data_IF_659251398592
#
_entry.id   IF_659251398592
#
_cell.length_a   1.000
_cell.length_b   1.000
_cell.length_c   1.000
_cell.angle_alpha   90.00
_cell.angle_beta   90.00
_cell.angle_gamma   90.00
#
_symmetry.space_group_name_H-M   'P 1'
#
loop_
_entity.id
_entity.type
_entity.pdbx_description
1 polymer ?
#
# COMPACT_ATOMS: atom_id res chain seq x y z
N UNK A 1 -47.94 -14.62 -28.03
CA UNK A 1 -48.23 -12.98 -28.27
C UNK A 1 -48.35 -12.45 -27.42
N UNK A 2 -47.64 -11.65 -26.84
CA UNK A 2 -47.65 -10.88 -25.67
C UNK A 2 -47.88 -9.44 -26.26
N UNK A 3 -48.67 -8.92 -26.64
CA UNK A 3 -49.22 -7.16 -27.69
C UNK A 3 -48.72 -6.22 -25.95
N UNK A 4 -47.83 -5.53 -26.22
CA UNK A 4 -47.15 -4.28 -25.33
C UNK A 4 -48.36 -3.78 -25.04
N UNK A 5 -49.01 -3.46 -23.72
CA UNK A 5 -49.79 -2.45 -23.54
C UNK A 5 -49.14 -0.65 -23.08
N UNK A 6 -49.30 0.22 -23.83
CA UNK A 6 -48.71 1.40 -24.23
C UNK A 6 -49.87 2.20 -23.21
N UNK A 7 -49.56 2.97 -21.91
CA UNK A 7 -50.14 3.88 -21.21
C UNK A 7 -49.54 5.41 -21.71
N UNK A 8 -50.54 6.31 -22.65
CA UNK A 8 -50.27 7.23 -22.97
C UNK A 8 -50.58 8.41 -21.63
N UNK A 9 -49.55 9.01 -20.98
CA UNK A 9 -50.02 9.33 -19.82
C UNK A 9 -50.17 11.48 -20.45
N UNK A 10 -51.18 11.81 -20.11
CA UNK A 10 -51.67 13.23 -20.69
C UNK A 10 -50.65 13.94 -19.21
N UNK A 11 -49.39 14.18 -19.36
CA UNK A 11 -49.10 14.72 -18.19
C UNK A 11 -49.70 16.36 -17.78
N UNK A 12 -50.15 17.45 -19.40
CA UNK A 12 -50.63 18.18 -18.63
C UNK A 12 -52.02 18.87 -17.84
N UNK A 13 -52.98 17.27 -17.99
CA UNK A 13 -54.13 17.73 -17.34
C UNK A 13 -53.98 16.69 -15.99
N UNK A 14 -52.85 16.08 -15.55
CA UNK A 14 -52.49 15.96 -14.17
C UNK A 14 -52.56 17.03 -12.97
N UNK A 15 -53.18 17.22 -12.10
CA UNK A 15 -53.62 18.50 -11.42
C UNK A 15 -52.70 18.40 -10.00
N UNK A 16 -51.05 18.07 -10.06
CA UNK A 16 -50.62 17.81 -9.11
C UNK A 16 -50.68 17.12 -8.07
N UNK A 17 -51.62 16.92 -7.71
CA UNK A 17 -51.94 15.63 -6.86
C UNK A 17 -51.32 14.48 -6.96
N UNK A 18 -50.38 13.67 -6.13
CA UNK A 18 -50.23 12.60 -5.73
C UNK A 18 -50.94 11.68 -5.32
N UNK A 19 -51.82 11.02 -5.63
CA UNK A 19 -52.48 9.38 -4.18
C UNK A 19 -51.79 8.33 -4.49
N UNK A 20 -51.06 7.60 -5.37
CA UNK A 20 -50.44 6.81 -5.41
C UNK A 20 -49.37 6.90 -6.55
N UNK A 21 -48.45 5.41 -6.47
CA UNK A 21 -47.07 5.38 -6.44
C UNK A 21 -46.77 5.81 -8.27
N UNK A 22 -47.43 5.92 -8.89
CA UNK A 22 -47.27 6.21 -10.20
C UNK A 22 -47.64 7.41 -10.48
N UNK A 23 -48.53 8.51 -9.55
CA UNK A 23 -48.91 9.69 -9.89
C UNK A 23 -47.59 10.57 -8.94
N UNK A 24 -46.85 9.85 -8.19
CA UNK A 24 -45.80 10.04 -7.90
C UNK A 24 -44.63 10.68 -8.73
N UNK A 25 -44.72 9.56 -9.77
CA UNK A 25 -43.58 9.54 -10.77
C UNK A 25 -44.17 10.36 -11.91
N UNK A 26 -45.52 10.55 -12.01
CA UNK A 26 -46.24 11.69 -13.18
C UNK A 26 -45.76 12.91 -12.66
N UNK A 27 -45.71 13.13 -11.37
CA UNK A 27 -45.29 14.90 -10.58
C UNK A 27 -44.04 14.89 -11.06
N UNK A 28 -43.34 13.77 -10.48
CA UNK A 28 -41.27 14.47 -10.79
C UNK A 28 -41.80 14.00 -12.11
N UNK A 29 -41.98 13.60 -13.49
CA UNK A 29 -41.80 13.70 -14.24
C UNK A 29 -42.17 14.99 -14.75
N UNK A 30 -43.58 15.76 -14.49
CA UNK A 30 -44.19 16.99 -15.42
C UNK A 30 -42.94 18.20 -14.37
N UNK A 31 -42.90 18.33 -13.16
CA UNK A 31 -41.91 19.43 -12.20
C UNK A 31 -40.62 18.98 -11.88
N UNK A 32 -40.15 17.80 -12.61
CA UNK A 32 -38.69 17.77 -11.93
C UNK A 32 -38.36 17.75 -10.77
N UNK A 33 -39.54 17.53 -9.57
CA UNK A 33 -39.39 17.33 -8.08
C UNK A 33 -39.97 16.55 -7.66
N UNK A 34 -39.04 15.79 -6.56
CA UNK A 34 -39.59 14.82 -6.03
C UNK A 34 -39.83 15.27 -4.31
N UNK A 35 -40.95 15.41 -4.28
CA UNK A 35 -41.76 15.76 -2.24
C UNK A 35 -41.10 14.91 -1.62
N UNK A 36 -40.89 15.10 -0.51
CA UNK A 36 -40.62 14.32 0.60
C UNK A 36 -41.22 13.26 1.09
N UNK A 37 -42.58 13.33 0.98
CA UNK A 37 -43.33 12.25 1.56
C UNK A 37 -43.34 11.32 0.19
N UNK A 38 -42.78 11.67 -0.92
CA UNK A 38 -42.95 10.12 -2.00
C UNK A 38 -42.21 8.89 -1.68
N UNK A 39 -43.14 7.81 -1.56
CA UNK A 39 -42.67 6.56 -1.24
C UNK A 39 -42.48 5.63 -2.45
N UNK A 40 -43.12 6.24 -4.19
CA UNK A 40 -42.80 4.93 -5.28
C UNK A 40 -41.53 4.43 -5.43
N UNK A 41 -41.29 2.82 -5.56
CA UNK A 41 -40.66 2.26 -5.48
C UNK A 41 -39.78 2.87 -6.48
N UNK A 42 -38.19 3.13 -6.42
CA UNK A 42 -37.16 3.75 -7.21
C UNK A 42 -37.16 5.54 -6.86
N UNK A 43 -38.00 5.97 -6.65
CA UNK A 43 -38.11 7.43 -6.79
C UNK A 43 -37.13 8.19 -6.27
N UNK A 44 -36.69 7.35 -4.91
CA UNK A 44 -35.09 7.88 -3.76
C UNK A 44 -33.88 7.94 -4.69
N UNK A 45 -33.66 7.01 -5.91
CA UNK A 45 -32.44 7.00 -6.79
C UNK A 45 -32.44 8.46 -8.03
N UNK A 46 -33.91 7.94 -8.11
CA UNK A 46 -34.30 9.46 -9.08
C UNK A 46 -34.22 10.63 -8.21
N UNK A 47 -34.52 10.63 -7.18
CA UNK A 47 -34.06 11.86 -6.29
C UNK A 47 -32.95 12.18 -6.40
N UNK A 48 -32.10 11.50 -5.74
CA UNK A 48 -29.96 11.59 -5.89
C UNK A 48 -30.01 11.63 -7.42
N UNK A 49 -30.45 11.26 -8.45
CA UNK A 49 -30.01 11.19 -9.67
C UNK A 49 -30.43 13.40 -10.45
N UNK A 50 -31.47 13.62 -9.50
CA UNK A 50 -32.33 14.64 -9.61
C UNK A 50 -31.27 15.65 -8.96
N UNK A 51 -30.35 15.06 -8.18
CA UNK A 51 -29.83 15.97 -6.84
C UNK A 51 -28.78 16.33 -8.18
N UNK A 52 -28.14 15.80 -8.35
CA UNK A 52 -26.51 15.88 -9.59
C UNK A 52 -27.09 16.51 -10.40
N UNK A 53 -28.00 16.20 -11.40
CA UNK A 53 -28.46 17.28 -12.18
C UNK A 53 -29.07 18.62 -12.17
N UNK A 54 -29.33 18.74 -11.14
CA UNK A 54 -29.86 20.51 -10.35
C UNK A 54 -28.66 21.42 -9.97
N UNK A 55 -27.64 20.82 -9.63
CA UNK A 55 -26.13 21.60 -9.29
C UNK A 55 -26.26 22.32 -10.40
N UNK A 56 -25.52 23.45 -10.04
CA UNK A 56 -25.42 24.65 -10.93
C UNK A 56 -23.86 24.41 -11.55
N UNK A 57 -23.64 25.09 -12.62
CA UNK A 57 -22.11 24.51 -13.15
C UNK A 57 -21.14 24.79 -12.03
N UNK A 58 -21.46 25.81 -10.87
CA UNK A 58 -19.90 26.10 -9.99
C UNK A 58 -20.36 24.71 -9.17
N UNK A 59 -21.22 24.30 -8.19
CA UNK A 59 -21.76 23.22 -7.85
C UNK A 59 -21.26 22.23 -8.11
N UNK A 60 -21.57 21.75 -9.46
CA UNK A 60 -21.19 20.55 -10.12
C UNK A 60 -19.74 20.76 -10.38
N UNK A 61 -18.84 21.93 -10.64
CA UNK A 61 -17.37 21.69 -10.76
C UNK A 61 -16.73 21.74 -9.28
N UNK A 62 -17.23 21.96 -8.07
CA UNK A 62 -16.96 21.91 -6.91
C UNK A 62 -17.25 20.52 -5.99
N UNK A 63 -18.05 19.49 -6.80
CA UNK A 63 -18.72 17.82 -6.55
C UNK A 63 -17.29 17.44 -7.57
N UNK A 64 -17.10 17.72 -8.94
CA UNK A 64 -16.34 17.19 -9.53
C UNK A 64 -15.28 17.28 -8.87
N UNK A 65 -14.05 18.64 -8.52
CA UNK A 65 -13.50 18.61 -7.41
C UNK A 65 -12.95 17.71 -6.53
N UNK A 66 -14.28 17.39 -5.67
CA UNK A 66 -13.76 17.34 -4.41
C UNK A 66 -14.09 15.21 -4.77
N UNK A 67 -14.68 14.90 -5.99
CA UNK A 67 -14.25 13.67 -6.23
C UNK A 67 -13.06 13.08 -6.81
N UNK A 68 -12.51 13.94 -7.51
CA UNK A 68 -10.92 14.27 -7.93
C UNK A 68 -9.68 13.90 -6.48
N UNK A 69 -10.15 14.60 -5.80
CA UNK A 69 -9.30 15.32 -4.43
C UNK A 69 -9.37 13.74 -3.48
N UNK A 70 -10.49 13.02 -3.64
CA UNK A 70 -10.60 12.01 -2.70
C UNK A 70 -9.90 10.58 -3.30
N UNK A 71 -10.09 10.99 -5.30
CA UNK A 71 -9.17 9.93 -6.14
C UNK A 71 -7.85 9.54 -5.70
N UNK A 72 -7.21 11.28 -5.94
CA UNK A 72 -5.93 11.53 -5.77
C UNK A 72 -5.31 10.92 -4.48
N UNK A 73 -6.57 11.61 -3.66
CA UNK A 73 -5.59 10.45 -1.96
C UNK A 73 -5.65 9.53 -1.96
N UNK A 74 -6.76 8.82 -2.44
CA UNK A 74 -6.24 7.24 -2.22
C UNK A 74 -5.28 6.61 -3.24
N UNK A 75 -5.21 7.56 -4.70
CA UNK A 75 -4.13 7.05 -5.24
C UNK A 75 -2.34 7.07 -4.76
N UNK A 76 -2.37 8.34 -3.69
CA UNK A 76 -1.28 9.19 -3.03
C UNK A 76 -1.12 7.45 -1.95
N UNK A 77 -2.10 7.18 -1.48
CA UNK A 77 -2.15 6.42 -0.34
C UNK A 77 -1.47 4.90 -0.69
N UNK A 78 -1.90 4.63 -2.05
CA UNK A 78 -1.75 3.51 -2.82
C UNK A 78 -0.08 3.17 -2.92
N UNK A 79 0.30 4.32 -3.93
CA UNK A 79 1.61 4.57 -3.70
C UNK A 79 2.72 4.54 -2.80
N UNK A 80 2.39 5.19 -1.54
CA UNK A 80 2.89 5.21 -0.42
C UNK A 80 3.17 3.98 0.06
N UNK A 81 1.92 3.06 0.16
CA UNK A 81 1.51 1.65 1.09
C UNK A 81 2.90 0.80 0.04
N UNK A 82 3.00 0.99 -1.19
CA UNK A 82 3.71 0.22 -2.14
C UNK A 82 5.27 0.31 -2.48
N UNK A 83 5.45 1.79 -1.96
CA UNK A 83 6.61 2.82 -1.68
C UNK A 83 7.76 2.18 -0.63
N UNK A 84 6.53 1.71 0.28
CA UNK A 84 7.11 1.63 2.24
C UNK A 84 7.48 -0.19 1.25
N UNK A 85 6.75 -0.99 0.96
CA UNK A 85 7.26 -1.82 1.36
C UNK A 85 8.33 -2.67 0.24
N UNK A 86 8.74 -1.61 -0.49
CA UNK A 86 9.46 -2.23 -1.23
C UNK A 86 10.42 -1.11 -0.55
N UNK A 87 10.77 -0.34 -0.16
CA UNK A 87 11.99 0.15 0.56
C UNK A 87 12.54 -0.95 2.13
N UNK A 88 11.09 -1.20 2.93
CA UNK A 88 11.65 -2.20 3.72
C UNK A 88 12.14 -3.99 3.50
N UNK A 89 11.91 -3.90 1.89
CA UNK A 89 11.90 -5.57 1.24
C UNK A 89 13.63 -4.82 1.09
N UNK A 90 14.11 -3.96 0.61
CA UNK A 90 15.38 -3.48 0.08
C UNK A 90 16.38 -3.46 1.32
N UNK A 91 15.54 -2.73 2.55
CA UNK A 91 16.82 -2.89 3.57
C UNK A 91 16.71 -4.07 4.51
N UNK A 92 16.38 -4.85 4.09
CA UNK A 92 16.14 -6.18 4.32
C UNK A 92 17.21 -6.89 3.59
N UNK A 93 17.18 -6.69 1.74
CA UNK A 93 18.55 -7.78 1.53
C UNK A 93 19.08 -7.07 2.16
N UNK A 94 19.57 -5.68 1.62
CA UNK A 94 20.85 -4.69 2.09
C UNK A 94 21.57 -5.13 3.24
N UNK A 95 20.39 -5.49 4.60
CA UNK A 95 20.81 -5.87 5.59
C UNK A 95 21.67 -7.35 5.96
N UNK A 96 20.80 -8.40 5.14
CA UNK A 96 21.60 -9.41 5.05
C UNK A 96 22.56 -9.53 4.06
N UNK A 97 22.72 -8.99 2.95
CA UNK A 97 24.61 -8.77 2.13
C UNK A 97 25.38 -8.29 2.85
N UNK A 98 25.09 -6.64 3.87
CA UNK A 98 26.30 -5.86 4.96
C UNK A 98 26.46 -7.80 5.70
N UNK A 99 25.59 -8.21 6.63
CA UNK A 99 25.98 -9.13 7.50
C UNK A 99 26.45 -10.84 7.03
N UNK A 100 26.16 -10.89 6.04
CA UNK A 100 27.28 -12.22 5.30
C UNK A 100 28.43 -11.02 5.08
N UNK A 101 28.72 -10.00 4.26
CA UNK A 101 29.88 -9.54 4.34
C UNK A 101 30.94 -9.76 5.13
N UNK A 102 30.04 -8.84 6.15
CA UNK A 102 30.84 -8.56 7.77
C UNK A 102 31.39 -9.67 8.18
N UNK A 103 30.39 -11.05 8.45
CA UNK A 103 30.28 -12.17 8.77
C UNK A 103 31.74 -12.85 8.03
N UNK A 104 31.86 -13.08 6.84
CA UNK A 104 32.65 -13.42 6.05
C UNK A 104 34.13 -13.01 6.35
N UNK A 105 34.04 -11.69 6.44
CA UNK A 105 35.39 -10.85 6.64
C UNK A 105 35.85 -11.09 8.09
N UNK A 106 35.13 -11.10 9.41
CA UNK A 106 36.01 -11.70 10.90
C UNK A 106 35.84 -13.62 10.90
N UNK A 107 35.28 -13.98 9.99
CA UNK A 107 35.09 -15.36 10.21
C UNK A 107 36.87 -15.47 9.43
N UNK A 108 36.85 -15.00 7.95
CA UNK A 108 38.10 -15.21 7.50
C UNK A 108 39.51 -14.73 8.67
N UNK A 109 39.40 -13.42 8.86
CA UNK A 109 40.45 -12.68 10.35
C UNK A 109 40.61 -13.66 11.10
N UNK A 110 39.72 -14.38 12.05
CA UNK A 110 39.62 -14.90 13.19
C UNK A 110 40.30 -16.43 12.69
N UNK A 111 39.80 -16.90 11.71
CA UNK A 111 40.10 -18.51 11.40
C UNK A 111 42.11 -18.47 10.68
N UNK A 112 42.74 -16.94 9.86
CA UNK A 112 43.82 -16.81 10.14
C UNK A 112 44.56 -16.63 11.39
N UNK A 113 43.91 -15.84 12.22
CA UNK A 113 44.34 -15.96 13.58
C UNK A 113 44.55 -17.26 14.54
N UNK A 114 43.53 -18.21 14.44
CA UNK A 114 43.60 -19.64 14.95
C UNK A 114 44.28 -20.30 14.06
N UNK A 115 44.33 -20.31 12.84
CA UNK A 115 45.97 -20.90 12.40
C UNK A 115 47.08 -20.61 13.06
N UNK A 116 47.67 -19.35 12.86
CA UNK A 116 48.90 -19.12 13.32
C UNK A 116 48.87 -19.71 14.85
N UNK A 117 48.13 -19.38 15.86
CA UNK A 117 47.83 -19.93 17.06
C UNK A 117 48.56 -21.31 16.93
N UNK A 118 47.42 -22.41 16.20
CA UNK A 118 47.57 -23.84 16.26
C UNK A 118 49.01 -24.32 15.69
N UNK A 119 49.32 -23.17 14.63
CA UNK A 119 51.04 -23.58 14.24
C UNK A 119 51.84 -23.35 15.41
N UNK A 120 51.73 -22.18 15.57
CA UNK A 120 52.61 -21.94 16.86
C UNK A 120 53.22 -23.18 18.00
N UNK A 121 51.68 -23.29 18.72
CA UNK A 121 51.75 -24.33 19.35
C UNK A 121 52.15 -25.62 19.16
N UNK A 122 52.14 -25.96 17.71
CA UNK A 122 52.65 -27.40 17.43
C UNK A 122 54.32 -27.30 17.36
N UNK A 123 55.03 -26.05 16.81
CA UNK A 123 55.85 -25.95 16.82
C UNK A 123 57.08 -25.39 18.32
N UNK A 124 56.19 -25.22 19.05
CA UNK A 124 56.72 -25.49 20.79
C UNK A 124 56.30 -26.96 21.09
N UNK A 125 55.58 -27.61 21.04
CA UNK A 125 55.56 -29.55 20.80
C UNK A 125 56.83 -30.13 20.39
N UNK A 126 57.39 -29.48 18.97
CA UNK A 126 58.46 -29.80 18.34
C UNK A 126 59.79 -29.36 19.02
N UNK A 127 59.89 -28.37 19.94
CA UNK A 127 61.03 -27.84 20.97
C UNK A 127 61.58 -26.66 20.00
N UNK A 128 60.89 -25.99 18.85
CA UNK A 128 61.24 -24.79 18.35
C UNK A 128 61.82 -23.93 19.40
N UNK A 129 62.62 -23.00 19.18
CA UNK A 129 62.75 -21.46 20.18
C UNK A 129 62.04 -20.40 19.76
N UNK A 130 61.39 -19.74 20.43
CA UNK A 130 60.63 -18.59 20.34
C UNK A 130 60.93 -17.76 19.14
N UNK A 131 62.24 -17.34 19.29
CA UNK A 131 62.51 -16.39 17.86
C UNK A 131 62.67 -17.36 16.52
N UNK A 132 62.40 -18.69 15.95
CA UNK A 132 62.21 -19.35 14.77
C UNK A 132 60.55 -19.31 14.57
N UNK A 133 60.18 -19.53 16.16
CA UNK A 133 58.27 -19.37 16.11
C UNK A 133 58.08 -18.16 15.37
N UNK A 134 58.14 -17.16 16.30
CA UNK A 134 57.83 -15.89 15.60
C UNK A 134 58.34 -15.58 14.24
N UNK A 135 59.33 -16.16 14.03
CA UNK A 135 59.48 -16.03 12.16
C UNK A 135 58.28 -16.72 11.84
N UNK A 136 58.51 -17.71 11.72
CA UNK A 136 57.32 -18.50 10.72
C UNK A 136 55.85 -18.03 11.07
N UNK A 137 55.28 -17.27 12.37
CA UNK A 137 54.15 -17.44 12.67
C UNK A 137 53.47 -15.85 12.58
N UNK A 138 54.84 -14.83 12.66
CA UNK A 138 54.88 -13.28 12.39
C UNK A 138 53.93 -13.35 13.77
N UNK A 139 53.49 -13.79 14.57
CA UNK A 139 53.08 -13.45 15.85
C UNK A 139 54.12 -13.12 16.79
N UNK A 140 53.64 -11.89 18.16
CA UNK A 140 54.45 -11.13 19.15
C UNK A 140 55.42 -12.63 20.35
N UNK A 141 56.03 -11.87 20.60
CA UNK A 141 57.35 -12.91 21.68
C UNK A 141 56.00 -12.94 22.82
N UNK A 142 54.78 -12.09 23.22
CA UNK A 142 53.88 -12.14 23.93
C UNK A 142 52.93 -13.25 23.85
N UNK A 143 52.37 -12.88 22.55
CA UNK A 143 51.64 -13.82 22.18
C UNK A 143 52.16 -15.66 22.30
N UNK A 144 53.19 -16.02 21.58
CA UNK A 144 53.41 -17.41 22.05
C UNK A 144 54.11 -17.61 23.37
N UNK A 145 54.72 -17.02 24.28
CA UNK A 145 55.02 -16.97 25.90
C UNK A 145 53.57 -16.94 26.32
N UNK A 146 52.26 -16.75 25.85
CA UNK A 146 50.95 -16.87 26.53
C UNK A 146 50.00 -17.75 26.14
N UNK A 147 50.62 -18.69 24.45
CA UNK A 147 50.44 -19.66 24.31
C UNK A 147 50.30 -21.13 25.03
#
# INVERSE_FOLDING_TARGET
DIFPEYYLLKVRNFKDLAKNPLDEWIYFLKNSDIKAEFSAKGIAEAKEALRVNNLSEQERAAYERYLNNKRDEASMLSTQELETKWQVEQAEIRGIEKGIQQGKQEGIQQGKKEEKIAIARSCREQGLDVETIMNITQLSRQEIESI
#
